data_IF_554511110142
#
_entry.id   IF_554511110142
#
_cell.length_a   1.000
_cell.length_b   1.000
_cell.length_c   1.000
_cell.angle_alpha   90.00
_cell.angle_beta   90.00
_cell.angle_gamma   90.00
#
_symmetry.space_group_name_H-M   'P 1'
#
loop_
_entity.id
_entity.type
_entity.pdbx_description
1 polymer ?
#
# COMPACT_ATOMS: atom_id res chain seq x y z
N UNK A 1 13.17 -10.17 17.04
CA UNK A 1 13.52 -8.65 16.17
C UNK A 1 13.03 -7.77 16.96
N UNK A 2 13.89 -6.60 16.92
CA UNK A 2 13.57 -5.28 16.93
C UNK A 2 12.97 -4.73 15.69
N UNK A 3 11.45 -4.57 15.45
CA UNK A 3 10.92 -4.35 14.32
C UNK A 3 10.03 -2.55 14.38
N UNK A 4 10.82 -1.30 13.81
CA UNK A 4 9.78 -0.41 13.32
C UNK A 4 8.95 -0.28 12.06
N UNK A 5 7.48 -0.13 12.67
CA UNK A 5 6.60 -0.52 12.07
C UNK A 5 6.23 1.15 11.92
N UNK A 6 5.95 1.70 10.40
CA UNK A 6 5.83 3.11 10.45
C UNK A 6 4.52 2.87 9.40
N UNK A 7 3.93 3.94 9.68
CA UNK A 7 2.56 4.09 8.48
C UNK A 7 1.02 4.56 8.78
N UNK A 8 0.22 5.01 8.35
CA UNK A 8 -1.29 5.49 8.11
C UNK A 8 -1.92 4.47 8.93
N UNK A 9 -3.61 4.81 8.32
CA UNK A 9 -4.29 3.30 9.14
C UNK A 9 -4.33 2.15 9.04
N UNK A 10 -3.34 2.28 7.78
CA UNK A 10 -3.41 0.74 7.46
C UNK A 10 -2.73 -0.38 8.13
N UNK A 11 -1.45 0.34 8.93
CA UNK A 11 -0.85 -0.19 9.71
C UNK A 11 -1.35 -1.01 10.58
N UNK A 12 -2.41 -0.25 11.29
CA UNK A 12 -3.51 -1.14 12.45
C UNK A 12 -3.87 -2.74 12.01
N UNK A 13 -3.60 -3.11 11.09
CA UNK A 13 -4.12 -4.24 10.63
C UNK A 13 -2.82 -5.42 11.29
N UNK A 14 -1.69 -4.65 10.78
CA UNK A 14 -0.53 -5.34 11.55
C UNK A 14 -0.05 -5.13 12.45
N UNK A 15 -0.16 -3.96 13.56
CA UNK A 15 -0.12 -3.76 14.97
C UNK A 15 -1.23 -4.87 16.05
N UNK A 16 -2.74 -5.15 15.36
CA UNK A 16 -3.42 -6.14 15.60
C UNK A 16 -3.15 -7.77 15.41
N UNK A 17 -2.34 -7.76 14.29
CA UNK A 17 -1.95 -9.28 14.33
C UNK A 17 -0.69 -9.74 14.98
N UNK A 18 0.35 -8.47 15.19
CA UNK A 18 1.14 -8.51 16.11
C UNK A 18 0.97 -8.93 17.45
N UNK A 19 0.23 -8.26 17.89
CA UNK A 19 -0.52 -8.67 19.39
C UNK A 19 -0.98 -10.05 19.97
N UNK A 20 -1.72 -10.22 18.88
CA UNK A 20 -2.20 -11.78 18.75
C UNK A 20 -1.20 -12.60 18.75
N UNK A 21 -0.15 -12.52 17.56
CA UNK A 21 0.84 -13.96 17.73
C UNK A 21 2.68 -12.81 17.92
N UNK A 22 3.30 -12.16 18.37
CA UNK A 22 4.21 -10.90 18.53
C UNK A 22 5.75 -12.14 18.18
N UNK A 23 5.57 -13.72 18.34
CA UNK A 23 6.57 -14.40 17.78
C UNK A 23 8.08 -13.85 18.32
N UNK A 24 8.02 -13.37 19.75
CA UNK A 24 9.63 -12.36 20.01
C UNK A 24 9.81 -10.92 19.25
N UNK A 25 9.14 -10.64 18.72
CA UNK A 25 9.51 -9.59 17.88
C UNK A 25 8.97 -8.29 18.91
N UNK A 26 9.82 -7.43 19.01
CA UNK A 26 9.77 -6.07 19.52
C UNK A 26 9.04 -5.25 18.47
N UNK A 27 8.13 -4.79 18.35
CA UNK A 27 7.55 -3.69 17.68
C UNK A 27 7.56 -2.16 18.43
N UNK A 28 7.84 -1.61 17.85
CA UNK A 28 7.94 0.02 17.85
C UNK A 28 7.00 0.71 17.20
N UNK A 29 5.87 1.44 17.34
CA UNK A 29 5.17 1.97 16.11
C UNK A 29 4.67 3.42 15.95
N UNK A 30 5.52 4.03 14.87
CA UNK A 30 5.37 5.39 14.48
C UNK A 30 4.40 5.37 13.57
N UNK A 31 3.05 5.77 13.73
CA UNK A 31 2.02 5.70 13.58
C UNK A 31 0.57 6.51 13.50
N UNK A 32 0.06 7.31 12.54
CA UNK A 32 -0.97 7.87 12.82
C UNK A 32 -1.57 7.92 11.58
N UNK A 33 -3.43 8.01 11.84
CA UNK A 33 -4.61 7.95 10.65
C UNK A 33 -4.10 9.15 9.84
N UNK A 34 -3.76 8.39 8.54
CA UNK A 34 -3.71 9.40 7.91
C UNK A 34 -2.30 10.87 7.86
N UNK A 35 -1.11 9.68 7.93
CA UNK A 35 0.02 10.42 8.30
C UNK A 35 0.41 11.23 6.68
N UNK A 36 1.26 12.06 6.51
CA UNK A 36 1.58 12.85 5.62
C UNK A 36 2.91 12.85 5.77
N UNK A 37 3.71 13.67 4.71
CA UNK A 37 4.72 13.91 4.20
C UNK A 37 5.50 15.39 5.26
N UNK A 38 4.37 16.06 5.67
CA UNK A 38 4.47 17.25 6.65
C UNK A 38 4.50 17.28 8.51
N UNK A 39 4.10 15.73 8.59
CA UNK A 39 3.86 14.97 10.16
C UNK A 39 4.95 14.78 10.38
N UNK A 40 5.86 14.59 9.47
CA UNK A 40 7.69 13.83 10.07
C UNK A 40 8.72 14.69 9.16
N UNK A 41 9.81 14.60 10.04
CA UNK A 41 11.18 15.32 9.74
C UNK A 41 11.89 14.11 9.28
N UNK A 42 13.15 13.58 8.55
CA UNK A 42 13.97 12.74 8.55
C UNK A 42 15.40 13.72 8.72
N UNK A 43 16.87 13.06 9.27
CA UNK A 43 17.84 13.79 9.20
C UNK A 43 18.73 12.47 9.56
N UNK A 44 19.18 12.12 8.04
CA UNK A 44 19.81 10.98 8.15
C UNK A 44 19.37 9.52 8.59
N UNK A 45 19.49 9.14 9.68
CA UNK A 45 18.77 7.64 9.69
C UNK A 45 17.66 8.38 10.97
N UNK A 46 17.65 9.60 11.34
CA UNK A 46 16.43 10.22 12.14
C UNK A 46 14.97 10.53 12.18
N UNK A 47 14.43 9.62 12.42
CA UNK A 47 12.87 10.08 12.24
C UNK A 47 12.19 11.07 13.34
N UNK A 48 11.92 12.14 13.01
CA UNK A 48 11.27 12.63 14.01
C UNK A 48 9.87 13.09 13.47
N UNK A 49 8.97 12.88 14.63
CA UNK A 49 7.29 14.16 14.91
C UNK A 49 7.60 15.39 14.11
N UNK A 50 6.68 16.07 13.55
CA UNK A 50 6.52 17.29 13.41
C UNK A 50 5.35 17.75 13.66
N UNK A 51 4.23 17.21 13.51
CA UNK A 51 3.05 17.67 13.97
C UNK A 51 2.53 17.56 15.38
N UNK A 52 1.98 18.41 16.05
CA UNK A 52 1.38 18.48 16.93
C UNK A 52 0.05 17.26 17.17
N UNK A 53 -0.25 16.56 15.91
CA UNK A 53 -0.99 15.61 15.81
C UNK A 53 -0.17 14.72 16.25
N UNK A 54 1.12 14.33 15.40
CA UNK A 54 1.94 13.32 15.26
C UNK A 54 2.28 13.13 16.96
N UNK A 55 2.73 14.23 17.36
CA UNK A 55 3.78 13.90 18.76
C UNK A 55 2.23 13.55 19.77
N UNK A 56 1.08 14.25 19.90
CA UNK A 56 0.04 13.72 20.60
C UNK A 56 -0.42 12.14 20.82
N UNK A 57 -0.30 11.76 19.14
CA UNK A 57 -0.77 10.65 18.63
C UNK A 57 0.67 9.34 19.40
N UNK A 58 1.98 9.99 19.29
CA UNK A 58 3.58 8.69 19.74
C UNK A 58 2.87 8.65 20.96
N UNK A 59 2.81 10.01 21.77
CA UNK A 59 2.92 10.09 23.25
C UNK A 59 1.69 8.89 23.86
N UNK A 60 0.56 9.17 23.01
CA UNK A 60 -0.53 8.10 23.61
C UNK A 60 0.02 6.61 23.33
N UNK A 61 1.06 6.21 22.33
CA UNK A 61 1.42 5.06 21.99
C UNK A 61 2.62 4.33 23.37
N UNK A 62 3.08 5.65 23.76
CA UNK A 62 4.76 5.80 24.09
C UNK A 62 5.53 5.35 23.47
N UNK A 63 5.51 5.90 22.62
CA UNK A 63 6.58 5.59 21.99
C UNK A 63 7.32 7.11 21.97
N UNK A 64 8.47 7.13 21.71
CA UNK A 64 9.09 8.73 21.23
C UNK A 64 8.93 8.77 20.37
N UNK A 65 8.97 10.47 19.90
CA UNK A 65 8.60 11.72 18.80
C UNK A 65 10.11 11.49 18.30
N UNK A 66 11.20 11.21 18.44
CA UNK A 66 12.58 10.79 17.34
C UNK A 66 12.71 9.08 17.69
N UNK A 67 12.94 8.68 16.52
CA UNK A 67 13.82 7.04 16.61
C UNK A 67 14.75 6.80 15.65
N UNK A 68 15.79 6.48 15.86
CA UNK A 68 17.00 6.34 15.17
C UNK A 68 16.79 4.90 14.33
N UNK A 69 16.23 5.17 12.97
CA UNK A 69 15.89 3.49 12.27
C UNK A 69 17.41 3.07 12.33
N UNK A 70 18.25 3.05 12.24
CA UNK A 70 19.47 2.05 12.75
C UNK A 70 19.16 1.37 13.98
N UNK A 71 18.43 1.63 14.94
CA UNK A 71 18.51 1.05 15.96
C UNK A 71 17.55 -0.54 16.01
N UNK A 72 16.87 -0.64 14.38
CA UNK A 72 15.99 -1.46 14.68
C UNK A 72 17.03 -2.99 13.59
N UNK A 73 16.29 -3.67 14.02
CA UNK A 73 16.96 -5.19 12.67
C UNK A 73 15.72 -4.64 11.38
N UNK A 74 14.91 -4.46 11.81
CA UNK A 74 14.19 -3.86 10.08
C UNK A 74 13.35 -2.30 10.24
N UNK A 75 12.89 -2.22 9.51
CA UNK A 75 11.64 -0.98 9.36
C UNK A 75 10.67 -1.61 7.98
N UNK A 76 9.42 -1.27 8.95
CA UNK A 76 8.41 -1.88 8.37
C UNK A 76 7.41 -0.50 7.52
N UNK A 77 7.24 -0.53 6.64
CA UNK A 77 6.37 0.93 6.00
C UNK A 77 4.78 0.48 5.46
N UNK A 78 3.72 0.76 6.14
CA UNK A 78 2.91 0.41 5.92
C UNK A 78 1.65 1.64 5.29
N UNK A 79 1.15 1.26 4.22
CA UNK A 79 0.16 2.28 3.42
C UNK A 79 0.65 3.30 2.85
N UNK A 80 2.01 3.81 2.82
CA UNK A 80 2.24 4.56 2.59
C UNK A 80 3.32 4.92 1.07
N UNK A 81 2.19 3.82 0.31
CA UNK A 81 2.52 4.27 -1.15
C UNK A 81 1.43 4.02 -2.11
N UNK A 82 1.33 4.73 -3.70
CA UNK A 82 0.17 5.01 -4.13
C UNK A 82 -1.13 3.33 -3.82
N UNK A 83 -2.22 3.94 -3.49
CA UNK A 83 -3.41 2.81 -3.61
C UNK A 83 -3.89 2.34 -4.84
N UNK A 84 -4.82 1.72 -4.80
CA UNK A 84 -6.14 1.51 -5.80
C UNK A 84 -6.50 2.47 -6.18
N UNK A 85 -6.88 4.01 -5.59
CA UNK A 85 -7.65 4.65 -5.87
C UNK A 85 -7.02 5.44 -6.71
N UNK A 86 -5.11 5.67 -6.36
CA UNK A 86 -4.83 6.33 -6.90
C UNK A 86 -4.63 5.95 -8.90
N UNK A 87 -3.77 4.77 -8.55
CA UNK A 87 -4.29 3.92 -10.01
C UNK A 87 -5.73 4.25 -11.10
N UNK A 88 -6.51 4.06 -10.51
CA UNK A 88 -7.86 4.16 -10.71
C UNK A 88 -7.64 5.80 -11.21
N UNK A 89 -7.96 6.74 -10.46
CA UNK A 89 -7.84 8.00 -10.87
C UNK A 89 -6.68 8.42 -11.79
N UNK A 90 -5.74 7.31 -12.05
CA UNK A 90 -5.31 7.74 -13.11
C UNK A 90 -5.78 7.32 -14.29
N UNK A 91 -6.32 6.41 -14.28
CA UNK A 91 -7.58 5.67 -15.44
C UNK A 91 -8.41 6.17 -15.30
N UNK A 92 -8.74 7.02 -14.85
CA UNK A 92 -10.39 7.72 -14.68
C UNK A 92 -10.43 8.96 -16.12
N UNK A 93 -9.37 9.45 -16.76
CA UNK A 93 -9.04 10.93 -17.33
C UNK A 93 -8.89 9.78 -18.74
N UNK A 94 -8.33 8.15 -18.64
CA UNK A 94 -7.82 7.88 -20.18
C UNK A 94 -8.15 6.48 -20.10
N UNK A 95 -8.17 5.69 -21.37
CA UNK A 95 -8.16 4.48 -21.76
C UNK A 95 -6.57 3.30 -21.62
N UNK A 96 -6.41 2.66 -21.00
CA UNK A 96 -5.29 1.86 -20.48
C UNK A 96 -5.18 1.38 -21.95
N UNK A 97 -4.41 1.50 -23.18
CA UNK A 97 -4.36 0.04 -24.17
C UNK A 97 -3.02 -0.98 -23.41
N UNK A 98 -3.95 -2.62 -23.66
CA UNK A 98 -3.85 -3.60 -23.08
C UNK A 98 -4.34 -4.19 -21.79
N UNK A 99 -5.41 -3.28 -21.79
CA UNK A 99 -6.68 -3.85 -20.51
C UNK A 99 -7.90 -3.86 -21.51
N UNK A 100 -8.52 -4.69 -21.12
CA UNK A 100 -9.53 -5.15 -21.84
C UNK A 100 -10.87 -4.06 -22.01
N UNK A 101 -11.07 -2.76 -21.33
CA UNK A 101 -11.65 -1.46 -21.31
C UNK A 101 -10.78 -0.80 -23.02
N UNK A 102 -9.62 -0.96 -22.84
CA UNK A 102 -8.36 -0.02 -23.47
C UNK A 102 -8.53 -0.50 -24.86
N UNK A 103 -8.84 -2.06 -25.26
CA UNK A 103 -9.00 -2.84 -26.27
C UNK A 103 -9.94 -2.16 -27.02
N UNK A 104 -10.85 -2.12 -26.68
CA UNK A 104 -12.68 -1.67 -26.81
C UNK A 104 -12.36 -0.57 -27.35
N UNK A 105 -11.51 0.31 -26.79
CA UNK A 105 -11.45 1.84 -27.34
C UNK A 105 -10.22 1.91 -28.33
N UNK A 106 -9.25 1.62 -28.60
CA UNK A 106 -8.33 1.64 -29.19
C UNK A 106 -9.11 0.79 -30.68
N UNK A 107 -10.02 -0.27 -30.74
CA UNK A 107 -10.73 -0.69 -31.78
C UNK A 107 -11.69 0.38 -32.55
N UNK A 108 -12.71 1.02 -31.78
CA UNK A 108 -13.52 2.21 -31.64
C UNK A 108 -12.20 3.37 -32.61
N UNK A 109 -11.47 4.11 -31.61
CA UNK A 109 -10.74 4.79 -32.35
C UNK A 109 -9.87 4.51 -34.01
N UNK A 110 -9.95 3.54 -34.00
CA UNK A 110 -9.62 2.95 -35.76
C UNK A 110 -10.77 3.02 -36.96
N UNK A 111 -12.19 3.25 -36.22
CA UNK A 111 -13.71 3.44 -36.96
C UNK A 111 -13.99 4.57 -37.50
N UNK A 112 -13.50 4.97 -38.75
CA UNK A 112 -13.94 6.62 -39.34
C UNK A 112 -15.41 7.34 -38.63
N UNK A 113 -15.95 6.83 -37.28
CA UNK A 113 -17.20 7.44 -36.26
C UNK A 113 -16.85 8.13 -35.83
N UNK A 114 -17.45 9.13 -35.78
CA UNK A 114 -17.06 10.55 -34.93
C UNK A 114 -17.37 10.28 -33.55
N UNK A 115 -15.97 10.27 -32.82
CA UNK A 115 -15.90 9.73 -31.53
C UNK A 115 -16.68 10.86 -30.44
N UNK A 116 -17.61 10.01 -30.57
CA UNK A 116 -18.61 10.43 -29.30
C UNK A 116 -17.71 10.33 -28.35
N UNK A 117 -17.14 10.90 -27.16
CA UNK A 117 -16.99 11.19 -25.73
C UNK A 117 -16.06 9.92 -25.16
N UNK A 118 -15.09 9.27 -26.37
CA UNK A 118 -14.28 8.45 -25.83
C UNK A 118 -12.78 9.26 -25.14
N UNK A 119 -12.45 8.74 -23.88
CA UNK A 119 -10.83 9.14 -23.00
C UNK A 119 -10.06 8.88 -24.34
N UNK A 120 -9.18 9.90 -23.91
CA UNK A 120 -7.85 10.00 -24.60
C UNK A 120 -7.01 8.64 -24.26
N UNK A 121 -6.51 7.92 -25.05
CA UNK A 121 -5.58 6.65 -24.97
C UNK A 121 -4.21 6.68 -24.05
N UNK A 122 -3.86 6.29 -23.71
CA UNK A 122 -2.93 5.89 -22.89
C UNK A 122 -2.26 4.26 -22.84
N UNK A 123 -0.87 4.18 -23.20
CA UNK A 123 0.06 3.08 -23.43
C UNK A 123 0.04 2.45 -22.11
N UNK A 124 0.09 1.28 -22.01
CA UNK A 124 -0.09 0.10 -20.44
C UNK A 124 1.25 0.66 -20.01
N UNK A 125 2.40 0.90 -20.79
CA UNK A 125 4.34 1.85 -20.57
C UNK A 125 3.93 2.78 -19.50
N UNK A 126 3.16 3.62 -20.26
CA UNK A 126 2.85 5.31 -19.91
C UNK A 126 2.01 5.23 -18.82
N UNK A 127 1.57 3.86 -18.05
CA UNK A 127 0.60 4.01 -17.10
C UNK A 127 1.57 4.02 -16.08
N UNK A 128 1.94 2.68 -16.11
CA UNK A 128 3.22 1.68 -15.20
C UNK A 128 4.22 2.80 -14.26
N UNK A 129 4.67 3.37 -15.93
CA UNK A 129 5.30 4.45 -15.33
C UNK A 129 5.38 6.02 -14.91
N UNK A 130 3.97 6.20 -15.08
CA UNK A 130 3.26 7.17 -13.82
C UNK A 130 3.50 6.29 -12.68
N UNK A 131 2.98 5.75 -12.22
CA UNK A 131 2.43 4.76 -10.82
C UNK A 131 3.49 4.47 -10.69
N UNK A 132 4.69 4.39 -11.51
CA UNK A 132 6.16 3.72 -10.63
C UNK A 132 7.11 5.53 -9.95
N UNK A 133 6.35 7.01 -11.27
CA UNK A 133 7.42 7.70 -10.75
C UNK A 133 6.21 8.28 -9.40
N UNK A 134 4.95 7.81 -9.09
CA UNK A 134 4.13 8.64 -8.06
C UNK A 134 4.79 7.19 -6.90
N UNK A 135 5.40 6.16 -6.90
CA UNK A 135 6.10 5.35 -5.96
C UNK A 135 7.32 5.58 -5.55
N UNK A 136 8.10 6.16 -6.39
CA UNK A 136 9.59 7.05 -5.85
C UNK A 136 9.43 8.25 -5.11
N UNK A 137 8.31 9.30 -5.20
CA UNK A 137 8.14 10.52 -4.64
C UNK A 137 7.40 9.67 -3.58
N UNK A 138 6.57 9.04 -2.97
CA UNK A 138 6.01 8.28 -2.01
C UNK A 138 6.55 8.56 -0.76
N UNK A 139 6.17 8.80 0.58
CA UNK A 139 6.14 9.08 1.91
C UNK A 139 7.19 7.58 1.88
N UNK A 140 6.81 6.69 1.59
CA UNK A 140 7.50 5.38 1.69
C UNK A 140 8.99 5.37 1.20
N UNK A 141 8.98 5.84 -0.19
CA UNK A 141 10.26 6.08 -0.69
C UNK A 141 11.28 7.03 -0.28
N UNK A 142 10.54 8.10 0.54
CA UNK A 142 11.79 9.04 1.73
C UNK A 142 12.30 8.09 2.67
N UNK A 143 10.61 7.37 3.22
CA UNK A 143 11.74 6.39 4.41
C UNK A 143 12.33 5.80 4.25
N UNK A 144 11.94 4.95 3.17
CA UNK A 144 13.14 3.97 2.78
C UNK A 144 14.35 3.85 2.58
N UNK A 145 14.99 4.78 1.56
CA UNK A 145 16.07 5.79 1.02
C UNK A 145 16.59 6.34 2.37
N UNK A 146 16.35 6.44 3.71
CA UNK A 146 16.92 7.26 5.13
C UNK A 146 17.19 5.62 5.86
N UNK A 147 16.76 4.69 5.49
CA UNK A 147 17.06 3.91 6.07
C UNK A 147 17.84 3.14 6.26
N UNK A 148 18.67 2.97 6.93
CA UNK A 148 19.93 2.14 6.79
C UNK A 148 20.06 0.64 7.23
N UNK A 149 19.29 0.00 7.53
CA UNK A 149 18.36 -1.53 7.81
C UNK A 149 17.65 -2.22 6.83
N UNK A 150 17.21 -3.02 6.67
CA UNK A 150 16.13 -3.76 5.67
C UNK A 150 15.00 -3.21 5.86
N UNK A 151 14.28 -2.40 4.81
CA UNK A 151 13.03 -1.83 4.79
C UNK A 151 11.92 -2.91 4.03
N UNK A 152 10.87 -3.03 4.65
CA UNK A 152 9.57 -3.99 3.64
C UNK A 152 8.59 -2.95 3.73
N UNK A 153 8.17 -2.52 2.44
CA UNK A 153 7.04 -1.38 2.25
C UNK A 153 6.11 -2.60 1.82
N UNK A 154 4.68 -2.09 2.72
CA UNK A 154 3.30 -3.19 2.56
C UNK A 154 2.33 -2.00 1.85
N UNK A 155 1.89 -2.28 0.68
CA UNK A 155 0.93 -1.70 -0.01
C UNK A 155 -0.41 -1.19 1.46
N UNK A 156 -1.57 -0.30 0.39
CA UNK A 156 -2.41 -0.10 1.56
C UNK A 156 -3.16 -2.12 0.34
N UNK A 157 -4.28 -2.26 1.43
CA UNK A 157 -4.80 -3.48 0.64
C UNK A 157 -5.68 -2.87 0.04
N UNK A 158 -6.24 -4.39 -1.30
CA UNK A 158 -7.16 -3.39 -2.09
C UNK A 158 -8.48 -3.64 -1.51
N UNK A 159 -9.35 -2.52 -1.92
CA UNK A 159 -10.55 -2.65 -0.95
C UNK A 159 -11.46 -3.98 -1.16
N UNK A 160 -12.26 -4.20 0.27
CA UNK A 160 -13.54 -5.23 -0.04
C UNK A 160 -14.42 -5.33 -1.09
N UNK A 161 -14.49 -6.50 -1.64
CA UNK A 161 -15.09 -7.37 -2.57
C UNK A 161 -16.86 -6.86 -2.20
N UNK A 162 -17.01 -6.69 -0.81
CA UNK A 162 -18.18 -5.81 -0.25
C UNK A 162 -18.44 -4.78 -1.16
N UNK A 163 -17.94 -3.93 -1.56
CA UNK A 163 -17.92 -3.05 -2.17
C UNK A 163 -18.79 -3.00 -3.52
N UNK A 164 -18.87 -4.10 -3.97
CA UNK A 164 -20.21 -4.65 -4.92
C UNK A 164 -21.42 -4.42 -4.84
N UNK A 165 -21.54 -5.02 -3.74
CA UNK A 165 -22.96 -4.54 -2.72
C UNK A 165 -23.10 -3.41 -2.31
N UNK A 166 -22.07 -2.56 -2.57
CA UNK A 166 -22.70 -1.00 -1.83
C UNK A 166 -23.26 0.08 -3.36
N UNK A 167 -24.20 0.54 -3.08
CA UNK A 167 -25.20 1.22 -4.30
C UNK A 167 -24.51 2.63 -4.00
N UNK A 168 -24.72 3.03 -5.29
CA UNK A 168 -24.01 5.00 -4.98
C UNK A 168 -21.87 5.15 -4.61
N UNK A 169 -22.02 3.85 -4.13
CA UNK A 169 -20.96 4.21 -3.50
C UNK A 169 -19.53 3.17 -4.52
N UNK A 170 -17.84 4.36 -4.72
CA UNK A 170 -17.29 3.78 -5.40
C UNK A 170 -17.38 3.68 -7.01
N UNK A 171 -18.25 4.06 -7.53
CA UNK A 171 -18.88 4.00 -9.19
C UNK A 171 -18.09 3.46 -9.78
N UNK A 172 -16.70 4.34 -9.94
CA UNK A 172 -15.58 4.34 -10.89
C UNK A 172 -14.89 2.80 -10.47
N UNK A 173 -14.67 2.40 -9.76
CA UNK A 173 -14.51 1.07 -9.37
C UNK A 173 -14.85 -0.18 -9.58
N UNK A 174 -16.19 -0.18 -9.36
CA UNK A 174 -17.55 -1.17 -9.69
C UNK A 174 -17.55 -0.79 -11.15
N UNK A 175 -17.45 0.08 -12.03
CA UNK A 175 -17.17 -0.17 -13.85
C UNK A 175 -16.16 -0.64 -13.94
N UNK A 176 -15.07 -0.49 -13.46
CA UNK A 176 -13.52 -0.59 -14.28
C UNK A 176 -13.45 -2.58 -13.95
N UNK A 177 -14.26 -3.24 -13.04
CA UNK A 177 -14.32 -4.59 -12.48
C UNK A 177 -15.68 -4.71 -13.86
N UNK A 178 -16.70 -4.01 -14.27
CA UNK A 178 -17.62 -4.47 -14.75
C UNK A 178 -16.43 -4.60 -16.17
N UNK A 179 -15.99 -3.82 -17.04
CA UNK A 179 -14.71 -3.79 -17.87
C UNK A 179 -14.44 -4.60 -17.70
N UNK A 180 -13.90 -5.78 -16.89
CA UNK A 180 -13.15 -6.83 -16.76
C UNK A 180 -11.48 -6.03 -16.51
N UNK A 181 -11.08 -5.06 -15.93
CA UNK A 181 -9.70 -4.11 -16.27
C UNK A 181 -9.21 -4.62 -14.69
N UNK A 182 -9.53 -5.05 -13.48
CA UNK A 182 -9.01 -5.68 -12.43
C UNK A 182 -7.95 -5.92 -12.44
N UNK A 183 -7.69 -6.96 -13.04
CA UNK A 183 -6.65 -8.00 -12.94
C UNK A 183 -5.57 -6.95 -13.56
N UNK A 184 -5.71 -6.69 -14.25
CA UNK A 184 -4.72 -5.28 -15.37
C UNK A 184 -3.97 -4.27 -14.17
N UNK A 185 -5.00 -4.01 -13.66
CA UNK A 185 -5.63 -2.85 -12.63
C UNK A 185 -4.05 -2.74 -11.47
N UNK A 186 -4.14 -4.66 -10.95
CA UNK A 186 -3.92 -4.98 -9.61
C UNK A 186 -2.38 -5.04 -10.22
N UNK A 187 -1.78 -5.93 -11.47
CA UNK A 187 -0.63 -6.33 -12.08
C UNK A 187 0.35 -5.33 -12.58
N UNK A 188 -0.37 -4.08 -12.91
CA UNK A 188 0.27 -2.63 -12.80
C UNK A 188 0.48 -1.78 -12.26
N UNK A 189 0.00 -1.82 -10.96
CA UNK A 189 -0.01 -1.41 -9.71
C UNK A 189 1.44 -2.15 -8.47
N UNK A 190 0.59 -3.81 -8.91
CA UNK A 190 2.40 -4.46 -7.93
C UNK A 190 3.53 -4.15 -9.21
N UNK A 191 3.21 -4.25 -9.97
CA UNK A 191 4.61 -3.66 -11.26
C UNK A 191 5.08 -2.17 -11.13
N UNK A 192 4.36 -1.32 -10.66
CA UNK A 192 4.99 0.09 -10.54
C UNK A 192 5.85 0.07 -9.08
N UNK A 193 4.90 -0.68 -8.27
CA UNK A 193 5.81 -0.60 -6.68
C UNK A 193 7.17 -1.49 -6.84
N UNK A 194 6.92 -2.24 -7.42
CA UNK A 194 8.04 -2.79 -7.56
C UNK A 194 8.93 -2.28 -8.46
N UNK A 195 8.71 -1.88 -9.10
CA UNK A 195 9.99 -0.86 -9.98
C UNK A 195 10.50 0.37 -9.23
N UNK A 196 9.63 0.99 -8.26
CA UNK A 196 9.60 2.02 -7.88
C UNK A 196 10.57 2.22 -6.37
N UNK A 197 10.14 0.72 -5.85
CA UNK A 197 10.52 0.88 -4.63
C UNK A 197 11.70 -0.31 -4.44
N UNK A 198 12.03 -1.28 -5.88
CA UNK A 198 13.09 -1.98 -5.53
C UNK A 198 14.25 -1.40 -6.21
N UNK A 199 13.98 -0.21 -6.43
CA UNK A 199 15.90 0.63 -7.05
C UNK A 199 16.09 0.78 -5.50
N UNK A 200 15.48 1.51 -4.46
CA UNK A 200 16.19 1.35 -3.17
C UNK A 200 16.65 0.25 -2.32
N UNK A 201 18.33 0.81 -1.79
CA UNK A 201 18.80 -0.13 -1.49
C UNK A 201 18.40 -0.86 -0.33
N UNK A 202 18.27 -2.08 0.33
CA UNK A 202 17.67 -2.49 1.01
C UNK A 202 16.31 -3.04 1.15
N UNK A 203 15.89 -2.54 0.10
CA UNK A 203 13.91 -2.42 0.15
C UNK A 203 13.34 -3.25 -0.46
N UNK A 204 12.08 -4.02 -0.07
CA UNK A 204 11.75 -4.83 -0.66
C UNK A 204 9.88 -4.84 -0.67
N UNK A 205 9.36 -4.86 -1.62
CA UNK A 205 7.91 -4.45 -1.52
C UNK A 205 7.42 -5.78 -1.23
N UNK A 206 6.13 -6.12 -0.47
CA UNK A 206 5.08 -7.04 0.27
C UNK A 206 4.06 -6.85 -0.68
N UNK A 207 3.62 -7.15 -1.65
CA UNK A 207 2.18 -7.60 -2.32
C UNK A 207 1.53 -8.22 -1.16
N UNK A 208 0.39 -7.80 -1.29
CA UNK A 208 -1.01 -8.48 -0.38
C UNK A 208 -1.18 -10.17 -1.45
N UNK A 209 -0.85 -11.21 -0.24
CA UNK A 209 -1.25 -12.75 -0.45
C UNK A 209 -2.48 -12.54 -1.48
N UNK A 210 -2.15 -13.44 -2.58
CA UNK A 210 -2.90 -14.12 -3.79
C UNK A 210 -4.06 -14.62 -3.20
N UNK A 211 -3.88 -15.51 -1.99
CA UNK A 211 -5.75 -15.97 -1.36
C UNK A 211 -6.28 -15.34 -0.68
N UNK A 212 -5.89 -14.00 -0.63
CA UNK A 212 -7.12 -13.27 0.07
C UNK A 212 -7.65 -12.25 -0.47
N UNK A 213 -7.36 -12.39 -2.06
CA UNK A 213 -8.05 -11.35 -3.52
C UNK A 213 -9.31 -12.31 -3.96
N UNK A 214 -10.07 -11.31 -4.33
CA UNK A 214 -11.44 -11.80 -5.03
C UNK A 214 -11.11 -10.50 -6.58
N UNK A 215 -11.89 -10.92 -7.70
CA UNK A 215 -12.25 -10.46 -8.70
C UNK A 215 -10.59 -9.98 -8.88
N UNK A 216 -9.61 -10.38 -8.90
CA UNK A 216 -8.09 -9.97 -9.24
C UNK A 216 -7.84 -8.55 -8.89
N UNK A 217 -8.50 -8.31 -8.38
CA UNK A 217 -8.31 -6.52 -7.63
C UNK A 217 -9.10 -5.75 -6.21
N UNK A 218 -9.45 -6.89 -6.20
CA UNK A 218 -10.31 -6.55 -4.33
C UNK A 218 -9.88 -7.68 -3.44
N UNK A 219 -9.78 -7.21 -2.24
CA UNK A 219 -9.56 -7.81 -0.93
C UNK A 219 -10.91 -8.61 -0.64
N UNK A 220 -11.00 -10.20 -0.10
CA UNK A 220 -12.17 -10.88 0.16
C UNK A 220 -12.58 -10.25 1.45
N UNK A 221 -14.33 -10.30 1.48
CA UNK A 221 -14.69 -9.33 3.06
C UNK A 221 -13.90 -9.71 4.16
N UNK A 222 -14.05 -11.25 4.15
CA UNK A 222 -13.16 -11.84 5.67
C UNK A 222 -11.80 -11.20 5.96
N UNK A 223 -11.41 -10.11 5.11
CA UNK A 223 -9.99 -9.86 5.59
C UNK A 223 -10.03 -8.27 5.82
N UNK A 224 -11.32 -7.70 5.64
CA UNK A 224 -11.57 -6.37 6.04
C UNK A 224 -12.62 -6.35 6.72
N UNK A 225 -13.52 -7.09 7.45
CA UNK A 225 -14.56 -6.96 8.27
C UNK A 225 -13.92 -6.69 9.63
N UNK A 226 -14.44 -5.81 10.10
CA UNK A 226 -13.65 -5.03 12.03
C UNK A 226 -12.93 -4.92 11.42
N UNK A 227 -11.87 -4.25 10.99
CA UNK A 227 -11.06 -3.91 11.03
C UNK A 227 -10.39 -2.74 11.90
N UNK A 228 -9.21 -3.39 12.69
CA UNK A 228 -9.01 -2.32 13.87
C UNK A 228 -8.77 -0.97 13.11
N UNK A 229 -9.41 0.04 14.41
CA UNK A 229 -9.11 1.42 14.37
C UNK A 229 -7.41 2.12 15.01
N UNK A 230 -6.61 2.64 13.77
CA UNK A 230 -5.78 3.05 14.63
C UNK A 230 -5.54 3.96 15.71
N UNK A 231 -6.59 4.71 15.50
CA UNK A 231 -6.65 5.76 17.10
C UNK A 231 -6.50 5.41 17.89
N UNK A 232 -7.73 4.78 17.94
CA UNK A 232 -8.28 3.89 19.75
C UNK A 232 -8.43 2.65 19.70
N UNK A 233 -7.63 1.09 18.94
CA UNK A 233 -8.32 0.03 18.74
C UNK A 233 -9.29 0.04 18.65
N UNK A 234 -10.03 0.49 18.79
CA UNK A 234 -11.85 0.06 18.51
C UNK A 234 -11.84 -0.10 17.26
N UNK A 235 -13.21 -0.86 16.81
CA UNK A 235 -13.37 -1.80 15.37
C UNK A 235 -13.71 -0.65 14.35
N UNK A 236 -13.07 -0.81 12.98
CA UNK A 236 -13.43 -0.05 11.79
C UNK A 236 -15.46 -0.35 11.94
N UNK A 237 -16.37 0.55 10.93
CA UNK A 237 -17.69 0.39 10.88
C UNK A 237 -17.74 -1.34 10.08
N UNK A 238 -19.17 -1.86 9.98
CA UNK A 238 -19.26 -3.19 9.61
C UNK A 238 -19.36 -3.24 7.84
N UNK A 239 -19.14 -1.50 7.58
CA UNK A 239 -19.72 -1.64 6.34
C UNK A 239 -18.18 -1.32 6.11
N UNK A 240 -17.28 -1.00 6.51
CA UNK A 240 -15.86 -0.27 5.80
C UNK A 240 -15.31 -1.66 5.06
N UNK A 241 -14.64 -1.03 3.79
CA UNK A 241 -14.52 -1.87 3.08
C UNK A 241 -12.92 -1.48 2.51
N UNK A 242 -12.12 -0.81 3.21
CA UNK A 242 -11.01 -0.11 3.11
C UNK A 242 -9.68 -0.29 4.14
N UNK A 243 -10.22 -0.95 5.58
CA UNK A 243 -9.42 -0.94 6.06
C UNK A 243 -9.47 -2.71 6.60
N UNK A 244 -7.98 -3.32 6.15
CA UNK A 244 -7.46 -4.91 6.81
C UNK A 244 -8.02 -4.80 8.14
N UNK A 245 -8.57 -6.14 8.44
CA UNK A 245 -8.00 -6.96 9.67
C UNK A 245 -6.90 -7.88 10.03
N UNK A 246 -7.21 -7.99 11.36
CA UNK A 246 -6.25 -8.56 11.78
C UNK A 246 -5.70 -9.97 11.61
N UNK A 247 -6.50 -10.78 10.69
CA UNK A 247 -6.43 -11.82 9.57
C UNK A 247 -5.18 -11.71 8.83
N UNK A 248 -5.71 -10.46 7.64
CA UNK A 248 -5.32 -10.13 6.49
C UNK A 248 -3.41 -9.45 7.23
N UNK A 249 -3.67 -9.23 8.35
CA UNK A 249 -2.62 -8.60 9.17
C UNK A 249 -1.43 -9.73 9.39
N UNK A 250 -1.90 -10.67 9.98
CA UNK A 250 -1.49 -12.09 10.24
C UNK A 250 -0.76 -12.37 9.15
N UNK A 251 -1.23 -13.03 7.85
CA UNK A 251 -0.93 -13.48 6.38
C UNK A 251 0.30 -12.81 6.36
N UNK A 252 0.19 -11.24 5.85
CA UNK A 252 1.14 -10.08 5.78
C UNK A 252 2.44 -10.62 6.85
N UNK A 253 2.41 -10.36 8.17
CA UNK A 253 3.27 -10.59 8.93
C UNK A 253 4.09 -12.03 9.15
N UNK A 254 3.61 -12.89 8.46
CA UNK A 254 3.91 -14.36 8.47
C UNK A 254 4.89 -14.08 6.95
N UNK A 255 4.82 -13.73 5.94
CA UNK A 255 5.15 -13.36 5.16
C UNK A 255 6.77 -12.39 5.51
N UNK A 256 6.56 -11.32 5.66
CA UNK A 256 7.35 -10.25 6.11
C UNK A 256 8.59 -11.41 6.97
N UNK A 257 8.22 -11.67 8.02
CA UNK A 257 9.30 -12.66 8.83
C UNK A 257 9.47 -13.73 8.14
N UNK A 258 8.94 -14.47 6.79
CA UNK A 258 9.91 -14.94 6.29
C UNK A 258 10.74 -14.56 5.56
N UNK A 259 10.73 -13.65 5.28
CA UNK A 259 11.58 -12.54 4.25
C UNK A 259 12.66 -11.91 5.15
N UNK A 260 12.56 -11.52 6.27
CA UNK A 260 13.43 -11.24 7.27
C UNK A 260 14.71 -12.22 7.56
N UNK A 261 13.91 -13.36 7.50
CA UNK A 261 14.60 -14.53 8.33
C UNK A 261 15.57 -15.20 7.11
N UNK A 262 15.35 -14.69 5.68
CA UNK A 262 16.23 -15.28 4.55
C UNK A 262 17.53 -14.09 5.12
N UNK A 263 19.01 -14.97 4.99
CA UNK A 263 20.06 -14.08 4.81
C UNK A 263 20.18 -13.38 3.67
N UNK A 264 20.40 -11.76 3.66
CA UNK A 264 20.46 -11.34 2.59
C UNK A 264 22.04 -11.58 2.12
N UNK A 265 21.82 -12.62 0.85
CA UNK A 265 23.21 -12.79 0.26
C UNK A 265 23.84 -11.45 -0.24
N UNK A 266 24.64 -11.12 0.43
CA UNK A 266 25.95 -10.42 -0.12
C UNK A 266 26.33 -10.51 -1.16
N UNK A 267 25.78 -10.05 -2.24
CA UNK A 267 26.77 -10.58 -3.50
C UNK A 267 27.88 -9.60 -3.25
N UNK A 268 29.18 -10.13 -2.56
CA UNK A 268 30.44 -9.04 -2.81
C UNK A 268 30.57 -9.42 -4.85
N UNK A 269 30.32 -8.49 -4.87
CA UNK A 269 31.15 -7.48 -5.71
C UNK A 269 32.92 -8.32 -5.97
N UNK A 270 32.74 -8.80 -6.89
CA UNK A 270 34.64 -8.65 -7.11
C UNK A 270 34.89 -7.45 -7.49
#
# INVERSE_FOLDING_TARGET
>A
MKLCLIGDSHAAMLIAAHRQNPADDALTVFAKPGLVAEDIALTGPLLHAVSADMHARLAAMGTPDTLDLADFDAVVIAGLVPSAFAAVRLQQAHSVSGWPSGEISVAKALTDMPAAKTLPLMSRAAYVAALTALSQTSLAARIASAAPCPVIVVAQPFPSDALLDKDGTYPIMRRLLRQGDGTALAADLITAHRAGLGALAGTTYLPQPADTLSHGCLTQAVFMRGGPRLSDGSRQDSDDVLHGNAALGARLLSDLRTRLARPVQTTSNP
#
